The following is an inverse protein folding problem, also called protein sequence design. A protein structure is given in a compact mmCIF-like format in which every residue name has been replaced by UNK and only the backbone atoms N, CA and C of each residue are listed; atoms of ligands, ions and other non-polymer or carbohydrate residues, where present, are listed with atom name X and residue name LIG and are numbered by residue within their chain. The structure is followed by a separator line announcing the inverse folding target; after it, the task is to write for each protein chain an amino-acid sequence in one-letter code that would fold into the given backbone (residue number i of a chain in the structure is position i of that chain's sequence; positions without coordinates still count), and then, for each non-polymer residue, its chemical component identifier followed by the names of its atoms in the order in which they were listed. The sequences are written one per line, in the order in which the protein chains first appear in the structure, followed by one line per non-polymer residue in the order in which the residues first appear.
data_IF_761387909440
#
_entry.id   IF_761387909440
#
_cell.length_a   1.000
_cell.length_b   1.000
_cell.length_c   1.000
_cell.angle_alpha   90.00
_cell.angle_beta   90.00
_cell.angle_gamma   90.00
#
_symmetry.space_group_name_H-M   'P 1'
#
loop_
_entity.id
_entity.type
_entity.pdbx_description
1 polymer ?
#
# COMPACT_ATOMS: atom_id res chain seq x y z
N UNK A 1 13.96 -1.52 -26.66
CA UNK A 1 13.46 -0.69 -25.57
C UNK A 1 12.51 -0.48 -24.88
N UNK A 2 12.34 -1.43 -23.27
CA UNK A 2 11.25 -1.08 -23.12
C UNK A 2 11.15 0.43 -22.60
N UNK A 3 9.76 1.15 -22.94
CA UNK A 3 9.19 2.23 -22.32
C UNK A 3 8.06 1.97 -21.13
N UNK A 4 8.27 2.35 -20.62
CA UNK A 4 6.85 3.06 -19.58
C UNK A 4 5.72 3.62 -20.46
N UNK A 5 4.61 2.91 -20.47
CA UNK A 5 3.30 3.73 -21.25
C UNK A 5 2.58 4.81 -20.19
N UNK A 6 1.89 5.38 -20.38
CA UNK A 6 0.88 6.19 -20.03
C UNK A 6 0.03 4.77 -18.99
N UNK A 7 -0.38 3.64 -19.92
CA UNK A 7 -1.39 2.76 -19.17
C UNK A 7 -0.56 2.01 -17.70
N UNK A 8 0.59 2.18 -18.17
CA UNK A 8 1.42 1.60 -16.67
C UNK A 8 1.36 2.52 -15.73
N UNK A 9 1.56 3.51 -16.45
CA UNK A 9 1.74 5.24 -15.03
C UNK A 9 0.41 4.97 -14.29
N UNK A 10 -0.73 4.77 -14.92
CA UNK A 10 -2.11 4.93 -14.84
C UNK A 10 -2.88 3.91 -13.69
N UNK A 11 -2.28 2.85 -14.41
CA UNK A 11 -2.15 1.52 -13.35
C UNK A 11 -1.60 1.30 -12.15
N UNK A 12 -0.56 2.08 -12.17
CA UNK A 12 0.40 1.79 -10.64
C UNK A 12 -0.46 3.11 -9.84
N UNK A 13 -0.97 3.85 -9.93
CA UNK A 13 -1.23 5.31 -9.47
C UNK A 13 -2.84 4.91 -9.02
N UNK A 14 -3.37 4.03 -9.97
CA UNK A 14 -5.01 3.16 -9.81
C UNK A 14 -4.73 2.28 -8.47
N UNK A 15 -3.43 1.42 -8.58
CA UNK A 15 -3.36 0.15 -7.59
C UNK A 15 -3.30 1.20 -6.03
N UNK A 16 -2.81 2.06 -6.09
CA UNK A 16 -2.26 3.20 -4.76
C UNK A 16 -3.38 3.60 -4.17
N UNK A 17 -4.00 4.17 -5.07
CA UNK A 17 -5.77 5.19 -5.03
C UNK A 17 -6.31 3.79 -4.62
N UNK A 18 -6.63 2.49 -4.67
CA UNK A 18 -7.74 1.44 -4.96
C UNK A 18 -6.97 1.00 -3.42
N UNK A 19 -6.07 1.08 -2.87
CA UNK A 19 -5.45 0.67 -1.58
C UNK A 19 -5.95 2.14 -0.29
N UNK A 20 -5.49 2.75 -0.60
CA UNK A 20 -5.84 4.40 0.01
C UNK A 20 -7.49 3.57 0.61
N UNK A 21 -8.32 4.11 -0.61
CA UNK A 21 -9.67 3.63 -0.73
C UNK A 21 -10.35 2.78 0.35
N UNK A 22 -9.68 1.32 -0.12
CA UNK A 22 -10.32 0.01 0.79
C UNK A 22 -9.85 0.17 2.44
N UNK A 23 -8.50 1.14 2.67
CA UNK A 23 -8.40 1.63 4.03
C UNK A 23 -9.34 2.80 4.65
N UNK A 24 -10.02 3.50 3.85
CA UNK A 24 -10.82 4.55 4.50
C UNK A 24 -12.16 4.08 4.63
N UNK A 25 -12.57 3.05 3.25
CA UNK A 25 -14.32 2.48 3.63
C UNK A 25 -13.84 1.20 5.04
N UNK A 26 -12.68 0.29 4.71
CA UNK A 26 -13.31 -0.66 5.30
C UNK A 26 -12.36 -0.25 7.00
N UNK A 27 -11.67 0.46 6.95
CA UNK A 27 -11.16 0.90 8.59
C UNK A 27 -10.12 -0.46 8.86
N UNK A 28 -9.29 -1.09 7.93
CA UNK A 28 -8.83 -2.62 8.71
C UNK A 28 -8.14 -2.05 9.62
N UNK A 29 -8.12 -3.24 10.73
CA UNK A 29 -7.45 -3.42 11.90
C UNK A 29 -6.27 -4.38 11.64
N UNK A 30 -5.47 -3.63 12.03
CA UNK A 30 -3.93 -4.24 11.95
C UNK A 30 -3.48 -5.31 13.09
N UNK A 31 -2.85 -6.02 12.51
CA UNK A 31 -2.43 -7.18 13.30
C UNK A 31 -1.32 -6.48 14.76
N UNK A 32 -1.81 -7.07 16.32
CA UNK A 32 -1.20 -5.94 16.99
C UNK A 32 0.78 -6.16 17.35
N UNK A 33 0.84 -7.64 16.48
CA UNK A 33 2.26 -7.92 16.71
C UNK A 33 2.90 -7.41 15.67
N UNK A 34 2.54 -7.40 14.40
CA UNK A 34 3.41 -7.38 13.20
C UNK A 34 3.04 -5.79 12.75
N UNK A 35 1.83 -5.15 13.03
CA UNK A 35 1.38 -3.91 12.41
C UNK A 35 0.99 -3.45 11.46
N UNK A 36 0.67 -5.06 10.65
CA UNK A 36 -0.12 -5.18 8.89
C UNK A 36 -1.38 -5.61 8.96
N UNK A 37 -1.97 -5.63 7.84
CA UNK A 37 -3.22 -5.68 7.35
C UNK A 37 -3.41 -7.76 7.84
N UNK A 38 -5.04 -7.79 8.21
CA UNK A 38 -5.31 -9.09 7.80
C UNK A 38 -5.50 -10.14 6.75
N UNK A 39 -5.44 -11.36 6.65
CA UNK A 39 -5.00 -11.86 5.77
C UNK A 39 -6.17 -12.37 4.66
N UNK A 40 -7.10 -12.03 5.27
CA UNK A 40 -8.58 -11.75 4.97
C UNK A 40 -8.66 -10.25 3.80
N UNK A 41 -8.08 -9.00 4.75
CA UNK A 41 -8.25 -7.59 4.05
C UNK A 41 -7.27 -7.67 2.84
N UNK A 42 -6.18 -8.69 2.97
CA UNK A 42 -4.90 -8.63 1.81
C UNK A 42 -5.40 -9.54 0.96
N UNK A 43 -6.64 -10.66 1.35
CA UNK A 43 -6.99 -11.27 0.08
C UNK A 43 -8.19 -10.07 -0.56
N UNK A 44 -8.90 -9.61 0.04
CA UNK A 44 -9.74 -8.71 -0.62
C UNK A 44 -9.21 -7.83 -1.34
N UNK A 45 -8.28 -7.00 -1.16
CA UNK A 45 -7.58 -5.68 -1.55
C UNK A 45 -6.98 -6.23 -2.57
N UNK A 46 -6.35 -7.63 -2.64
CA UNK A 46 -5.83 -7.97 -4.16
C UNK A 46 -6.37 -8.35 -5.10
N UNK A 47 -7.91 -8.93 -4.75
CA UNK A 47 -8.87 -9.04 -5.92
C UNK A 47 -8.98 -7.62 -6.49
N UNK A 48 -8.98 -6.64 -6.08
CA UNK A 48 -8.99 -5.27 -6.67
C UNK A 48 -8.36 -4.86 -7.40
N UNK A 49 -6.75 -5.03 -7.52
CA UNK A 49 -5.87 -4.47 -7.97
C UNK A 49 -5.33 -4.91 -9.03
N UNK A 50 -5.01 -3.91 -10.19
CA UNK A 50 -4.82 -4.49 -11.95
C UNK A 50 -3.32 -5.00 -11.41
N UNK A 51 -2.36 -5.20 -10.99
CA UNK A 51 -1.11 -6.03 -10.62
C UNK A 51 -1.97 -6.77 -9.87
N UNK A 52 -2.64 -7.68 -9.39
CA UNK A 52 -2.87 -8.69 -8.39
C UNK A 52 -1.92 -9.63 -8.62
N UNK A 53 -1.78 -10.67 -7.48
CA UNK A 53 -1.30 -11.75 -7.71
C UNK A 53 -2.41 -12.99 -7.57
N UNK A 54 -2.19 -13.91 -8.31
CA UNK A 54 -2.87 -15.13 -8.32
C UNK A 54 -2.66 -15.99 -7.33
N UNK A 55 -4.05 -16.46 -6.67
CA UNK A 55 -4.77 -16.44 -5.21
C UNK A 55 -5.70 -17.07 -5.03
N UNK A 56 -5.88 -18.56 -4.60
CA UNK A 56 -7.37 -19.03 -4.92
C UNK A 56 -8.14 -18.80 -2.77
N UNK A 57 -7.00 -18.13 -2.21
CA UNK A 57 -7.83 -18.65 -0.53
C UNK A 57 -6.85 -17.38 0.34
N UNK A 58 -7.15 -17.20 1.21
CA UNK A 58 -7.11 -16.24 2.68
C UNK A 58 -5.41 -16.79 3.30
N UNK A 59 -4.66 -17.26 2.64
CA UNK A 59 -3.48 -17.98 3.19
C UNK A 59 -2.21 -17.04 3.19
N UNK A 60 -2.07 -16.54 2.72
CA UNK A 60 -0.66 -15.86 2.35
C UNK A 60 -0.68 -14.53 3.44
N UNK A 61 0.34 -14.16 3.38
CA UNK A 61 1.18 -13.37 4.28
C UNK A 61 1.28 -11.75 3.84
N UNK A 62 1.32 -10.70 4.49
CA UNK A 62 1.45 -9.28 3.47
C UNK A 62 2.82 -9.66 2.45
N UNK A 63 4.07 -10.08 3.20
CA UNK A 63 5.37 -10.10 2.18
C UNK A 63 5.16 -11.45 0.80
N UNK A 64 3.61 -12.07 1.03
CA UNK A 64 4.04 -12.84 -0.14
C UNK A 64 2.96 -12.17 -1.49
N UNK A 65 2.75 -10.58 -0.74
CA UNK A 65 1.54 -9.85 -2.23
C UNK A 65 2.68 -8.79 -2.57
N UNK A 66 3.86 -8.88 -3.21
CA UNK A 66 4.36 -7.76 -3.56
C UNK A 66 3.92 -6.28 -3.68
N UNK A 67 3.18 -5.99 -4.61
CA UNK A 67 2.34 -5.01 -4.71
C UNK A 67 1.41 -4.50 -3.31
N UNK A 68 0.84 -5.34 -2.67
CA UNK A 68 0.60 -4.68 -1.83
C UNK A 68 1.27 -4.27 -0.87
N UNK A 69 2.76 -5.24 0.01
CA UNK A 69 3.44 -5.11 0.39
C UNK A 69 4.30 -3.68 0.05
N UNK A 70 4.64 -3.38 -0.95
CA UNK A 70 4.91 -1.88 -1.93
C UNK A 70 3.88 -0.77 -1.70
N UNK A 71 2.96 -0.72 -1.86
CA UNK A 71 1.65 0.31 -1.56
C UNK A 71 1.49 0.20 0.18
N UNK A 72 1.34 -0.20 0.70
CA UNK A 72 1.56 -0.45 2.15
C UNK A 72 2.68 0.38 2.65
N UNK A 73 3.85 0.19 2.23
CA UNK A 73 4.90 0.67 2.64
C UNK A 73 5.21 2.18 2.05
N UNK A 74 4.72 2.36 0.95
CA UNK A 74 5.04 3.89 0.68
C UNK A 74 3.85 4.75 1.37
N UNK A 75 2.63 4.30 1.61
CA UNK A 75 2.09 5.13 2.52
C UNK A 75 2.20 5.39 3.42
N UNK A 76 2.99 4.43 5.02
CA UNK A 76 3.84 5.08 5.61
C UNK A 76 4.95 5.95 5.88
N UNK A 77 5.82 5.64 4.54
CA UNK A 77 7.09 6.40 4.44
C UNK A 77 6.61 7.33 3.64
N UNK A 78 5.80 7.68 2.92
CA UNK A 78 5.14 9.21 2.48
C UNK A 78 4.45 10.21 3.30
N UNK A 79 4.01 8.92 4.40
CA UNK A 79 3.27 9.86 5.73
C UNK A 79 1.57 10.12 5.23
N UNK A 80 1.13 9.39 4.23
CA UNK A 80 0.23 9.28 4.41
C UNK A 80 -0.70 9.20 5.02
N UNK A 81 -0.55 7.88 5.57
CA UNK A 81 -0.92 7.62 7.24
C UNK A 81 0.15 7.02 7.77
N UNK A 82 -0.34 7.25 9.56
CA UNK A 82 0.39 6.47 10.58
C UNK A 82 -0.35 5.64 11.08
N UNK A 83 0.71 4.73 11.48
CA UNK A 83 -0.31 3.55 12.62
C UNK A 83 -0.80 3.86 13.97
N UNK A 84 -1.78 4.07 14.45
CA UNK A 84 -2.45 4.64 15.55
C UNK A 84 -3.65 3.74 16.04
N UNK A 85 -3.13 3.82 17.75
CA UNK A 85 -3.91 2.57 18.49
C UNK A 85 -5.26 3.43 19.02
N UNK A 86 -6.39 2.81 19.03
CA UNK A 86 -7.87 3.29 19.55
C UNK A 86 -7.05 3.50 21.00
N UNK A 87 -8.40 2.98 21.79
CA UNK A 87 -8.58 3.09 23.41
C UNK A 87 -8.50 1.70 23.81
N UNK A 88 -8.99 0.75 22.95
CA UNK A 88 -8.84 -0.59 23.26
C UNK A 88 -7.70 -1.29 22.85
N UNK A 89 -6.64 -0.38 22.10
CA UNK A 89 -5.90 -1.07 21.49
C UNK A 89 -5.18 -1.48 20.48
N UNK A 90 -6.44 -1.65 19.78
CA UNK A 90 -6.20 -2.09 18.39
C UNK A 90 -6.03 -0.63 17.41
N UNK A 91 -5.04 -0.93 16.66
CA UNK A 91 -4.05 -0.46 15.59
C UNK A 91 -4.62 -0.32 14.12
N UNK A 92 -4.75 0.85 13.89
CA UNK A 92 -5.32 1.49 12.30
C UNK A 92 -4.18 2.42 11.73
N UNK A 93 -4.85 2.39 10.42
CA UNK A 93 -4.32 3.30 9.48
C UNK A 93 -5.56 4.19 9.88
N UNK A 94 -4.56 5.81 10.30
CA UNK A 94 -5.29 6.73 10.80
C UNK A 94 -4.39 7.93 9.09
N UNK A 95 -5.10 8.89 8.67
CA UNK A 95 -5.32 9.65 7.85
C UNK A 95 -4.34 10.99 8.43
N UNK A 96 -3.58 11.49 7.42
CA UNK A 96 -2.65 12.39 7.58
C UNK A 96 -3.52 13.86 6.60
N UNK A 97 -2.99 15.02 6.81
CA UNK A 97 -2.91 15.64 6.22
C UNK A 97 -1.83 15.65 4.62
N UNK A 98 -1.25 15.18 4.50
CA UNK A 98 -0.04 14.66 3.61
C UNK A 98 -1.25 13.82 2.46
N UNK A 99 -2.22 12.77 3.03
CA UNK A 99 -3.18 12.53 1.98
C UNK A 99 -4.05 13.09 1.39
N UNK A 100 -4.78 14.01 1.86
CA UNK A 100 -5.69 15.22 1.36
C UNK A 100 -4.77 15.93 0.44
N UNK A 101 -3.52 16.46 0.78
CA UNK A 101 -2.45 16.70 -0.37
C UNK A 101 -2.12 15.78 -1.71
N UNK A 102 -2.01 14.43 -1.34
CA UNK A 102 -1.68 13.62 -1.99
C UNK A 102 -2.97 13.86 -3.13
N UNK A 103 -4.01 13.32 -2.32
CA UNK A 103 -5.39 13.19 -2.91
C UNK A 103 -5.41 14.32 -4.31
N UNK A 104 -5.76 15.61 -3.51
CA UNK A 104 -5.68 16.98 -5.09
C UNK A 104 -4.53 16.75 -5.83
N UNK A 105 -3.49 15.65 -5.67
CA UNK A 105 -2.71 15.64 -6.81
C UNK A 105 -2.88 14.99 -8.46
N UNK A 106 -2.60 15.44 -9.80
CA UNK A 106 -2.91 15.05 -10.86
C UNK A 106 -2.19 13.46 -10.89
N UNK A 107 -2.29 12.60 -11.79
CA UNK A 107 -2.11 11.59 -11.89
C UNK A 107 -0.11 11.65 -12.12
N UNK A 108 0.23 12.51 -12.77
CA UNK A 108 1.73 12.38 -13.45
C UNK A 108 2.16 12.54 -11.83
N UNK A 109 2.04 14.01 -10.92
CA UNK A 109 2.16 14.16 -9.63
C UNK A 109 2.41 12.93 -8.73
N UNK A 110 1.21 12.22 -8.24
CA UNK A 110 0.62 11.42 -7.68
C UNK A 110 1.73 9.80 -8.24
N UNK A 111 1.91 9.80 -9.29
CA UNK A 111 3.65 8.67 -9.74
C UNK A 111 4.71 9.37 -9.18
N UNK A 112 4.85 10.34 -10.22
CA UNK A 112 6.18 11.39 -9.19
C UNK A 112 6.50 11.02 -7.85
N UNK A 113 5.09 11.21 -6.95
CA UNK A 113 5.26 11.17 -5.10
C UNK A 113 5.74 9.52 -5.05
N UNK A 114 5.12 8.58 -5.84
CA UNK A 114 5.24 6.85 -5.59
C UNK A 114 6.56 6.81 -5.47
N UNK A 115 7.17 7.40 -6.92
CA UNK A 115 8.18 7.11 -7.49
C UNK A 115 9.84 7.52 -6.19
N UNK A 116 9.36 9.24 -6.37
CA UNK A 116 10.15 9.50 -5.26
C UNK A 116 10.42 9.09 -3.70
N UNK A 117 9.39 8.59 -2.98
CA UNK A 117 9.13 7.56 -2.07
C UNK A 117 10.07 6.92 -2.14
N UNK A 118 9.38 5.73 -3.36
CA UNK A 118 10.01 4.86 -3.53
C UNK A 118 11.89 4.54 -3.16
N UNK A 119 11.96 5.44 -4.13
CA UNK A 119 13.29 5.63 -4.77
C UNK A 119 14.36 6.30 -3.31
N UNK A 120 13.79 7.38 -2.81
CA UNK A 120 14.47 8.02 -1.94
C UNK A 120 14.27 7.11 0.06
N UNK A 121 13.36 6.40 -0.02
CA UNK A 121 12.92 5.93 1.16
C UNK A 121 13.01 4.50 1.80
N UNK A 122 12.11 3.80 0.87
CA UNK A 122 11.93 2.53 0.76
C UNK A 122 13.14 1.56 0.78
N UNK A 123 13.25 0.73 1.48
CA UNK A 123 14.66 -0.50 1.58
C UNK A 123 14.39 -1.41 0.80
N UNK A 124 15.14 -1.45 -0.31
CA UNK A 124 15.10 -2.74 -0.95
C UNK A 124 15.65 -4.10 -0.36
N UNK A 125 16.52 -3.47 0.35
CA UNK A 125 17.88 -4.48 1.06
C UNK A 125 16.90 -5.64 1.95
N UNK A 126 16.69 -4.14 2.82
CA UNK A 126 16.10 -4.86 4.15
C UNK A 126 14.29 -5.86 3.44
N UNK A 127 13.60 -5.14 2.16
CA UNK A 127 12.70 -6.00 1.87
C UNK A 127 13.19 -7.37 1.36
N UNK A 128 14.40 -7.41 0.75
CA UNK A 128 14.72 -8.66 -0.33
C UNK A 128 15.60 -9.29 0.88
N UNK A 129 16.07 -9.30 1.65
CA UNK A 129 16.28 -10.46 3.35
C UNK A 129 14.82 -10.83 3.90
N UNK A 130 13.94 -10.04 3.64
CA UNK A 130 12.53 -10.84 4.39
C UNK A 130 12.07 -11.82 3.33
N UNK A 131 12.62 -11.89 2.20
CA UNK A 131 12.06 -13.24 1.17
C UNK A 131 13.16 -14.01 1.52
N UNK A 132 13.98 -14.39 1.95
CA UNK A 132 15.05 -15.30 1.94
C UNK A 132 14.72 -16.30 3.20
#
# INVERSE_FOLDING_TARGET
MYRVSEKDISASVNDFTVFCDFVEETKPVLSKRRGVLGKNDLFEINSLLYYKKEVDAPNYQLESYPVINLIFNLALLGRLYVKAADEKGNVYFTKTIRKDEFDALNICEKYAFLLETFWTRYDIEETIRGFE
#
